data_IF_588911902213
#
_entry.id   IF_588911902213
#
_cell.length_a   1.000
_cell.length_b   1.000
_cell.length_c   1.000
_cell.angle_alpha   90.00
_cell.angle_beta   90.00
_cell.angle_gamma   90.00
#
_symmetry.space_group_name_H-M   'P 1'
#
loop_
_entity.id
_entity.type
_entity.pdbx_description
1 polymer ?
#
# COMPACT_ATOMS: atom_id res chain seq x y z
N UNK A 1 -16.51 19.70 17.56
CA UNK A 1 -15.32 19.18 16.60
C UNK A 1 -14.95 17.52 17.07
N UNK A 2 -15.38 16.72 15.86
CA UNK A 2 -14.69 15.31 15.69
C UNK A 2 -13.60 15.21 16.21
N UNK A 3 -13.06 14.20 16.79
CA UNK A 3 -11.71 13.77 16.52
C UNK A 3 -11.30 13.64 15.55
N UNK A 4 -10.14 13.84 15.39
CA UNK A 4 -9.28 13.55 14.02
C UNK A 4 -9.44 12.20 13.99
N UNK A 5 -9.80 11.71 12.42
CA UNK A 5 -9.44 10.67 12.06
C UNK A 5 -8.00 9.48 12.02
N UNK A 6 -6.95 10.55 11.85
CA UNK A 6 -5.76 10.59 12.33
C UNK A 6 -4.80 11.03 13.32
N UNK A 7 -3.93 10.70 13.65
CA UNK A 7 -2.67 11.88 14.34
C UNK A 7 -1.64 11.70 13.41
N UNK A 8 -0.95 12.88 13.73
CA UNK A 8 0.58 13.06 12.72
C UNK A 8 1.30 12.23 13.84
N UNK A 9 2.72 12.06 13.35
CA UNK A 9 3.53 10.43 13.97
C UNK A 9 4.13 11.86 15.56
N UNK A 10 4.90 13.04 15.36
CA UNK A 10 4.97 13.54 16.12
C UNK A 10 4.30 14.20 17.28
N UNK A 11 2.68 13.53 17.60
CA UNK A 11 2.03 13.63 18.24
C UNK A 11 1.58 12.93 18.75
N UNK A 12 1.70 11.24 18.67
CA UNK A 12 2.00 10.02 19.30
C UNK A 12 2.19 9.75 20.42
N UNK A 13 1.37 9.67 20.94
CA UNK A 13 1.56 9.13 22.64
C UNK A 13 1.91 7.50 22.45
N UNK A 14 3.69 7.27 22.42
CA UNK A 14 4.46 5.62 22.35
C UNK A 14 3.25 5.21 23.07
N UNK A 15 2.66 5.60 24.57
CA UNK A 15 2.46 4.53 25.99
C UNK A 15 1.50 3.99 25.45
N UNK A 16 0.40 4.91 25.16
CA UNK A 16 -0.83 4.63 24.83
C UNK A 16 -1.24 4.13 23.78
N UNK A 17 -0.29 3.96 22.71
CA UNK A 17 -0.25 3.34 20.95
C UNK A 17 -0.01 2.03 21.72
N UNK A 18 1.38 1.65 22.45
CA UNK A 18 1.53 0.08 22.61
C UNK A 18 0.96 -0.43 23.39
N UNK A 19 0.65 0.03 24.43
CA UNK A 19 -0.33 -0.67 25.30
C UNK A 19 -1.96 -1.23 24.94
N UNK A 20 -2.09 -0.52 23.45
CA UNK A 20 -3.84 -0.80 22.49
C UNK A 20 -3.26 -2.34 21.76
N UNK A 21 -1.73 -1.34 21.01
CA UNK A 21 -1.55 -1.89 19.67
C UNK A 21 -1.34 -3.33 20.03
N UNK A 22 -1.69 -4.43 18.61
CA UNK A 22 -1.54 -5.95 18.84
C UNK A 22 -0.88 -6.14 16.83
N UNK A 23 -1.41 -5.39 16.13
CA UNK A 23 -1.08 -5.39 14.96
C UNK A 23 -0.25 -3.83 14.29
N UNK A 24 1.09 -4.51 13.66
CA UNK A 24 1.57 -3.01 12.84
C UNK A 24 1.61 -2.64 11.73
N UNK A 25 0.75 -2.09 10.66
CA UNK A 25 0.10 -2.21 9.59
C UNK A 25 1.27 -1.25 8.65
N UNK A 26 1.21 -1.18 8.02
CA UNK A 26 2.18 0.07 7.31
C UNK A 26 1.41 0.23 5.71
N UNK A 27 1.56 1.17 4.80
CA UNK A 27 1.88 1.55 3.68
C UNK A 27 3.18 1.19 3.54
N UNK A 28 3.51 1.06 2.01
CA UNK A 28 4.92 0.97 1.38
C UNK A 28 5.58 2.31 1.06
N UNK A 29 5.10 2.65 -0.42
CA UNK A 29 5.66 3.92 -1.00
C UNK A 29 5.41 5.18 -0.33
N UNK A 30 6.29 5.87 0.33
CA UNK A 30 5.95 7.31 0.76
C UNK A 30 5.97 7.02 2.48
N UNK A 31 5.98 5.17 2.70
CA UNK A 31 5.81 4.98 3.67
C UNK A 31 7.21 4.43 4.71
N UNK A 32 7.50 3.23 4.26
CA UNK A 32 8.36 2.17 4.65
C UNK A 32 9.82 2.55 3.64
N UNK A 33 9.84 2.79 2.56
CA UNK A 33 10.53 3.38 1.82
C UNK A 33 10.43 4.64 0.77
N UNK A 34 11.76 4.72 -0.09
CA UNK A 34 11.35 6.20 -0.70
C UNK A 34 10.40 5.31 -2.27
N UNK A 35 9.35 5.77 -2.82
CA UNK A 35 8.59 4.92 -3.94
C UNK A 35 9.37 4.64 -4.73
N UNK A 36 8.72 3.14 -4.95
CA UNK A 36 9.58 1.91 -5.77
C UNK A 36 10.96 2.05 -5.59
N UNK A 37 11.75 2.07 -4.69
CA UNK A 37 12.63 1.79 -3.82
C UNK A 37 13.18 1.01 -2.98
N UNK A 38 13.99 -0.22 -2.66
CA UNK A 38 14.27 -0.80 -1.19
C UNK A 38 14.25 0.32 -0.15
N UNK A 39 13.86 -0.57 0.81
CA UNK A 39 13.94 -0.06 2.28
C UNK A 39 15.32 0.55 2.42
N UNK A 40 15.86 1.54 3.19
CA UNK A 40 16.85 1.99 3.43
C UNK A 40 17.60 0.57 4.38
N UNK A 41 18.65 0.27 4.96
CA UNK A 41 18.82 -0.43 5.87
C UNK A 41 18.74 -0.43 6.95
N UNK A 42 18.60 0.57 7.93
CA UNK A 42 17.99 0.90 8.88
C UNK A 42 16.91 0.39 9.28
N UNK A 43 15.96 1.07 8.01
CA UNK A 43 15.01 0.61 8.07
C UNK A 43 13.89 -0.68 8.26
N UNK A 44 14.57 -1.49 7.25
CA UNK A 44 14.95 -2.91 7.19
C UNK A 44 15.37 -3.79 8.77
N UNK A 45 16.12 -2.80 9.32
CA UNK A 45 16.57 -3.32 10.37
C UNK A 45 15.13 -3.31 11.91
N UNK A 46 14.59 -2.13 11.76
CA UNK A 46 13.75 -1.88 12.08
C UNK A 46 12.66 -2.61 11.92
N UNK A 47 12.43 -3.11 11.07
CA UNK A 47 10.95 -3.92 10.89
C UNK A 47 11.19 -5.54 10.95
N UNK A 48 12.38 -5.72 10.54
CA UNK A 48 12.94 -7.01 11.23
C UNK A 48 12.67 -7.31 12.70
N UNK A 49 12.87 -6.27 13.24
CA UNK A 49 13.21 -6.31 14.96
C UNK A 49 11.85 -5.83 15.34
N UNK A 50 10.92 -5.33 14.77
CA UNK A 50 9.32 -5.42 14.78
C UNK A 50 8.27 -6.70 14.96
N UNK A 51 8.88 -7.24 13.91
CA UNK A 51 8.12 -8.51 13.30
C UNK A 51 8.24 -9.73 14.48
N UNK A 52 9.83 -9.78 15.08
CA UNK A 52 9.56 -10.27 16.32
C UNK A 52 8.80 -10.34 17.61
N UNK A 53 8.65 -8.74 18.12
CA UNK A 53 7.57 -8.86 19.13
C UNK A 53 6.21 -8.36 18.13
N UNK A 54 5.57 -8.48 16.94
CA UNK A 54 3.99 -8.52 17.17
C UNK A 54 3.80 -9.03 16.06
N UNK A 55 2.56 -9.23 14.74
CA UNK A 55 2.14 -9.39 13.52
C UNK A 55 2.59 -7.69 12.60
N UNK A 56 3.10 -8.15 11.88
CA UNK A 56 3.37 -6.90 10.88
C UNK A 56 2.81 -6.76 9.44
N UNK A 57 2.24 -5.78 9.21
CA UNK A 57 1.59 -6.04 7.67
C UNK A 57 1.85 -5.13 6.87
N UNK A 58 1.88 -5.61 5.77
CA UNK A 58 2.31 -4.13 4.32
C UNK A 58 1.27 -4.38 3.52
N UNK A 59 0.54 -3.19 3.32
CA UNK A 59 -0.30 -3.20 2.36
C UNK A 59 0.07 -2.07 1.50
N UNK A 60 0.02 -2.13 0.24
CA UNK A 60 0.60 -1.87 -0.80
C UNK A 60 -0.41 -1.81 -2.37
N UNK A 61 -0.68 -1.11 -3.01
CA UNK A 61 -0.91 -0.86 -4.20
C UNK A 61 0.19 -1.73 -5.68
N UNK A 62 0.89 -1.74 -5.28
CA UNK A 62 2.24 -2.58 -5.80
C UNK A 62 1.71 -4.14 -5.87
N UNK A 63 2.44 -4.89 -7.02
CA UNK A 63 2.20 -6.51 -7.02
C UNK A 63 3.12 -7.05 -6.33
N UNK A 64 3.28 -8.51 -5.96
CA UNK A 64 4.06 -9.23 -5.17
C UNK A 64 5.70 -8.53 -5.83
N UNK A 65 6.07 -8.48 -6.61
CA UNK A 65 7.52 -8.71 -7.31
C UNK A 65 7.93 -7.55 -6.59
N UNK A 66 7.29 -5.83 -6.35
CA UNK A 66 7.49 -4.56 -5.72
C UNK A 66 7.91 -5.29 -4.03
N UNK A 67 6.65 -5.83 -3.52
CA UNK A 67 7.19 -6.15 -2.11
C UNK A 67 8.35 -6.91 -1.79
N UNK A 68 8.49 -7.90 -2.69
CA UNK A 68 9.99 -8.96 -2.68
C UNK A 68 10.92 -8.08 -2.91
N UNK A 69 10.82 -7.34 -3.69
CA UNK A 69 12.47 -6.70 -4.19
C UNK A 69 12.76 -5.28 -3.05
N UNK A 70 11.41 -4.61 -2.68
CA UNK A 70 11.65 -3.56 -1.43
C UNK A 70 11.76 -3.86 0.02
N UNK A 71 10.90 -5.09 0.33
CA UNK A 71 10.93 -5.67 1.42
C UNK A 71 11.60 -6.96 1.58
N UNK A 72 11.13 -7.58 1.22
CA UNK A 72 11.46 -9.25 1.85
C UNK A 72 12.56 -9.59 1.25
N UNK A 73 13.02 -9.39 0.98
CA UNK A 73 14.69 -9.22 -0.05
C UNK A 73 16.06 -8.45 0.71
N UNK A 74 15.47 -7.40 1.76
CA UNK A 74 16.07 -6.60 2.27
C UNK A 74 16.32 -6.64 3.88
N UNK A 75 15.05 -7.75 4.11
CA UNK A 75 14.95 -7.87 5.39
C UNK A 75 16.06 -8.69 6.10
N UNK A 76 16.08 -8.36 7.39
CA UNK A 76 17.64 -9.11 8.01
C UNK A 76 17.27 -10.16 8.67
N UNK A 77 18.34 -11.19 8.95
CA UNK A 77 18.26 -12.88 9.36
C UNK A 77 17.45 -13.01 10.82
N UNK A 78 17.47 -11.93 11.18
CA UNK A 78 17.08 -11.73 12.68
C UNK A 78 15.05 -11.66 12.62
N UNK A 79 14.80 -11.20 11.13
CA UNK A 79 13.28 -11.44 11.14
C UNK A 79 12.87 -12.46 10.96
N UNK A 80 11.69 -12.56 12.05
CA UNK A 80 10.77 -13.27 11.94
C UNK A 80 9.19 -13.61 11.05
N UNK A 81 9.70 -14.14 9.74
CA UNK A 81 9.05 -14.03 8.98
C UNK A 81 7.36 -14.40 9.04
N UNK A 82 7.59 -14.98 9.97
CA UNK A 82 5.86 -16.08 10.48
C UNK A 82 5.03 -14.79 10.87
N UNK A 83 5.59 -13.41 11.46
CA UNK A 83 4.91 -12.53 11.92
C UNK A 83 4.35 -11.50 10.42
N UNK A 84 4.50 -11.52 9.57
CA UNK A 84 5.26 -10.59 8.42
C UNK A 84 3.67 -10.94 7.37
N UNK A 85 2.92 -10.08 7.19
CA UNK A 85 1.61 -10.45 6.63
C UNK A 85 1.61 -9.64 5.30
N UNK A 86 1.72 -10.18 3.77
CA UNK A 86 1.47 -8.84 2.53
C UNK A 86 0.55 -9.19 2.00
N UNK A 87 0.22 -7.77 2.06
CA UNK A 87 -1.24 -7.50 1.16
C UNK A 87 -0.78 -6.70 0.05
N UNK A 88 -0.22 -7.31 -1.07
CA UNK A 88 -0.42 -6.53 -2.38
C UNK A 88 -1.69 -6.09 -3.01
N UNK A 89 -1.34 -5.34 -3.77
CA UNK A 89 -2.63 -4.78 -4.40
C UNK A 89 -3.79 -4.26 -3.92
N UNK A 90 -3.57 -3.74 -2.55
CA UNK A 90 -4.48 -3.16 -1.55
C UNK A 90 -5.08 -4.18 -0.95
N UNK A 91 -4.55 -5.46 -0.65
CA UNK A 91 -5.40 -6.61 0.11
C UNK A 91 -6.13 -7.46 -0.95
N UNK A 92 -6.10 -7.21 -2.20
CA UNK A 92 -7.07 -8.37 -3.15
C UNK A 92 -6.46 -9.43 -3.23
N UNK A 93 -4.66 -9.60 -2.64
CA UNK A 93 -3.85 -10.57 -2.45
C UNK A 93 -3.29 -10.38 -1.38
N UNK A 94 -3.07 -11.94 -0.60
CA UNK A 94 -2.55 -11.90 0.71
C UNK A 94 -1.61 -13.22 0.37
N UNK A 95 -0.63 -12.64 1.01
CA UNK A 95 0.91 -13.65 1.14
C UNK A 95 1.50 -13.72 2.49
N UNK A 96 1.65 -15.24 2.84
CA UNK A 96 2.26 -15.89 3.88
C UNK A 96 3.64 -16.22 3.86
N UNK A 97 4.27 -16.92 4.98
CA UNK A 97 5.87 -17.47 4.91
C UNK A 97 4.91 -18.68 5.38
N UNK A 98 5.61 -19.90 4.51
CA UNK A 98 5.65 -21.28 4.43
C UNK A 98 6.72 -21.94 4.95
N UNK A 99 7.70 -20.91 5.40
CA UNK A 99 8.84 -21.35 5.92
C UNK A 99 10.34 -21.28 5.02
N UNK A 100 9.79 -21.43 3.51
CA UNK A 100 11.00 -21.53 2.40
C UNK A 100 10.40 -20.24 1.82
N UNK A 101 9.36 -19.75 1.12
CA UNK A 101 9.06 -19.36 -0.37
C UNK A 101 7.31 -18.55 0.76
N UNK A 102 7.07 -17.23 0.11
CA UNK A 102 6.14 -16.58 0.42
C UNK A 102 4.47 -17.23 -0.60
N UNK A 103 3.79 -18.03 0.28
CA UNK A 103 2.34 -19.15 -0.40
C UNK A 103 1.49 -17.85 -0.53
N UNK A 104 0.29 -17.30 -1.45
CA UNK A 104 -0.74 -16.89 -1.61
C UNK A 104 -1.66 -17.71 -0.60
N UNK A 105 -2.61 -16.94 0.49
CA UNK A 105 -3.70 -17.42 1.09
C UNK A 105 -4.90 -17.22 0.03
N UNK A 106 -5.08 -15.94 -0.48
CA UNK A 106 -5.67 -15.83 -1.60
C UNK A 106 -5.62 -14.83 -2.60
N UNK A 107 -6.21 -14.83 -3.27
CA UNK A 107 -6.36 -14.05 -4.89
C UNK A 107 -7.43 -13.56 -5.27
N UNK A 108 -7.94 -12.43 -5.11
CA UNK A 108 -9.10 -12.15 -5.40
C UNK A 108 -9.35 -11.28 -7.33
N UNK A 109 -8.38 -12.23 -8.24
CA UNK A 109 -8.39 -11.30 -9.46
C UNK A 109 -9.97 -11.15 -10.04
N UNK A 110 -9.81 -9.85 -10.74
CA UNK A 110 -10.99 -9.91 -12.11
C UNK A 110 -10.67 -10.84 -13.18
N UNK A 111 -12.68 -11.54 -13.00
CA UNK A 111 -12.47 -12.12 -14.62
C UNK A 111 -11.82 -11.41 -15.73
N UNK A 112 -11.78 -12.68 -16.52
CA UNK A 112 -10.92 -12.69 -17.91
C UNK A 112 -11.68 -11.10 -18.79
N UNK A 113 -13.23 -11.29 -18.41
CA UNK A 113 -13.38 -10.40 -19.41
C UNK A 113 -13.46 -9.35 -19.32
N UNK A 114 -13.50 -8.80 -17.91
CA UNK A 114 -13.41 -7.76 -16.97
C UNK A 114 -12.43 -7.26 -17.34
N UNK A 115 -10.59 -8.12 -17.29
CA UNK A 115 -9.83 -7.88 -17.55
C UNK A 115 -9.94 -7.16 -18.80
N UNK A 116 -10.22 -7.60 -19.91
CA UNK A 116 -10.25 -7.46 -21.44
C UNK A 116 -10.88 -6.45 -21.85
N UNK A 117 -12.23 -6.08 -20.81
CA UNK A 117 -12.58 -4.66 -20.89
C UNK A 117 -12.14 -3.19 -20.74
N UNK A 118 -11.33 -3.81 -19.62
CA UNK A 118 -10.67 -2.51 -18.99
C UNK A 118 -9.43 -2.03 -19.70
N UNK A 119 -8.71 -3.30 -20.50
CA UNK A 119 -7.30 -2.98 -21.33
C UNK A 119 -7.80 -2.13 -22.21
N UNK A 120 -9.13 -3.20 -23.13
CA UNK A 120 -9.69 -2.52 -24.37
C UNK A 120 -9.82 -1.03 -23.99
N UNK A 121 -10.71 -0.47 -23.03
CA UNK A 121 -11.66 0.37 -22.90
C UNK A 121 -10.19 1.93 -22.37
N UNK A 122 -9.01 1.65 -21.49
CA UNK A 122 -7.95 2.16 -21.05
C UNK A 122 -7.57 2.48 -22.36
N UNK A 123 -7.30 1.67 -23.43
CA UNK A 123 -6.17 1.49 -25.21
C UNK A 123 -7.25 2.76 -25.84
N UNK A 124 -8.09 2.27 -26.08
CA UNK A 124 -9.10 2.79 -26.92
C UNK A 124 -9.39 4.24 -26.21
N UNK A 125 -9.39 4.94 -25.16
CA UNK A 125 -10.02 6.19 -24.70
C UNK A 125 -8.63 6.86 -24.66
N UNK A 126 -7.46 6.16 -24.67
CA UNK A 126 -5.69 6.47 -23.80
C UNK A 126 -5.59 7.55 -25.72
N UNK A 127 -5.61 6.48 -26.70
CA UNK A 127 -5.61 6.95 -27.81
C UNK A 127 -6.46 7.88 -28.39
N UNK A 128 -7.92 7.77 -27.98
CA UNK A 128 -8.50 8.90 -28.78
C UNK A 128 -8.31 10.43 -28.16
N UNK A 129 -7.61 10.75 -26.79
CA UNK A 129 -7.15 11.78 -26.19
C UNK A 129 -6.02 11.87 -26.50
N UNK A 130 -5.06 11.43 -27.21
CA UNK A 130 -3.15 11.51 -27.45
C UNK A 130 -2.68 11.68 -26.21
N UNK A 131 -3.12 10.55 -24.83
CA UNK A 131 -2.64 9.96 -24.19
C UNK A 131 -1.60 9.31 -24.19
N UNK A 132 -1.80 8.41 -25.36
CA UNK A 132 -0.80 7.06 -25.10
C UNK A 132 0.52 7.58 -26.22
N UNK A 133 1.29 7.68 -25.43
CA UNK A 133 2.74 8.12 -25.09
C UNK A 133 3.10 7.04 -26.07
N UNK A 134 4.51 7.30 -27.49
CA UNK A 134 5.06 6.55 -28.30
C UNK A 134 6.09 6.21 -27.96
N UNK A 135 6.75 6.84 -26.71
CA UNK A 135 8.38 6.49 -26.01
C UNK A 135 7.80 6.31 -24.10
N UNK A 136 7.78 5.51 -24.36
CA UNK A 136 7.90 4.98 -22.73
C UNK A 136 8.73 3.97 -21.86
N UNK A 137 9.09 4.18 -20.51
CA UNK A 137 9.89 3.37 -19.66
C UNK A 137 8.89 2.56 -19.28
N UNK A 138 9.34 1.12 -20.00
CA UNK A 138 8.44 0.04 -19.53
C UNK A 138 7.07 0.09 -19.97
N UNK A 139 6.19 -0.98 -19.96
CA UNK A 139 5.01 -1.15 -20.37
C UNK A 139 3.79 0.15 -19.67
N UNK A 140 2.98 0.20 -20.84
CA UNK A 140 1.71 1.12 -20.14
C UNK A 140 1.19 0.54 -19.47
N UNK A 141 0.17 -0.42 -19.95
CA UNK A 141 -0.41 -1.68 -19.12
C UNK A 141 0.01 -2.74 -18.67
N UNK A 142 -0.32 -2.14 -16.96
CA UNK A 142 0.45 -3.42 -15.79
C UNK A 142 -1.03 -4.07 -15.73
N UNK A 143 -1.11 -5.71 -16.19
CA UNK A 143 -2.31 -6.36 -15.18
C UNK A 143 -1.56 -7.58 -14.24
N UNK A 144 -1.92 -6.94 -12.88
CA UNK A 144 -2.21 -7.75 -12.01
C UNK A 144 -3.21 -8.40 -11.04
N UNK A 145 -3.60 -8.87 -12.08
CA UNK A 145 -4.57 -9.90 -11.81
C UNK A 145 -6.38 -9.29 -11.38
N UNK A 146 -5.79 -8.53 -10.02
CA UNK A 146 -7.06 -8.00 -9.19
C UNK A 146 -7.38 -6.63 -9.90
N UNK A 147 -6.04 -6.00 -10.37
CA UNK A 147 -6.23 -4.47 -10.63
C UNK A 147 -5.49 -4.80 -12.50
N UNK A 148 -5.94 -3.86 -13.50
CA UNK A 148 -5.30 -3.18 -14.14
C UNK A 148 -5.24 -1.56 -13.94
N UNK A 149 -3.49 -1.47 -14.47
CA UNK A 149 -2.65 -0.06 -14.19
C UNK A 149 -2.31 0.55 -15.50
N UNK A 150 -3.13 1.48 -15.94
CA UNK A 150 -2.64 1.93 -16.83
C UNK A 150 -1.38 3.14 -16.67
N UNK A 151 -0.24 3.58 -17.11
CA UNK A 151 0.56 4.64 -16.61
C UNK A 151 1.17 4.98 -18.24
N UNK A 152 0.84 6.35 -18.61
CA UNK A 152 1.08 6.98 -19.80
C UNK A 152 2.12 7.18 -20.10
N UNK A 153 3.31 7.29 -19.21
CA UNK A 153 4.36 7.66 -19.70
C UNK A 153 5.51 6.06 -19.42
N UNK A 154 4.54 4.93 -19.36
CA UNK A 154 5.02 3.19 -18.55
C UNK A 154 5.34 3.53 -17.40
N UNK A 155 5.57 2.07 -16.83
CA UNK A 155 5.38 1.95 -15.36
C UNK A 155 7.26 2.18 -14.92
N UNK A 156 7.80 2.15 -15.10
CA UNK A 156 9.25 2.73 -15.18
C UNK A 156 9.59 4.24 -15.16
N UNK A 157 8.60 5.07 -15.62
CA UNK A 157 9.08 6.64 -15.95
C UNK A 157 9.63 7.25 -14.37
N UNK A 158 11.16 8.28 -14.73
CA UNK A 158 11.35 8.39 -13.71
C UNK A 158 10.51 10.03 -12.92
N UNK A 159 10.82 10.20 -11.48
CA UNK A 159 9.60 10.80 -10.66
C UNK A 159 9.48 12.11 -11.22
N UNK A 160 10.55 12.53 -11.65
CA UNK A 160 10.30 14.22 -12.31
C UNK A 160 9.57 14.28 -13.88
N UNK A 161 9.76 13.01 -14.58
CA UNK A 161 8.85 12.99 -16.12
C UNK A 161 7.21 13.21 -16.12
N UNK A 162 7.32 12.10 -14.70
CA UNK A 162 5.34 11.74 -13.91
C UNK A 162 5.20 12.81 -13.52
N UNK A 163 6.03 13.75 -12.79
CA UNK A 163 5.23 14.58 -12.44
C UNK A 163 4.73 15.98 -13.29
N UNK A 164 5.90 16.13 -14.31
CA UNK A 164 5.70 16.83 -15.28
C UNK A 164 4.68 17.06 -16.54
N UNK A 165 4.19 15.56 -16.48
CA UNK A 165 3.26 15.09 -17.07
C UNK A 165 1.66 15.44 -17.11
N UNK A 166 1.21 15.28 -15.96
CA UNK A 166 -0.27 15.82 -15.94
C UNK A 166 -0.47 16.85 -14.15
N UNK A 167 0.52 17.76 -14.42
CA UNK A 167 0.44 18.58 -13.49
C UNK A 167 -1.51 18.93 -12.47
N UNK A 168 -2.02 18.89 -13.18
CA UNK A 168 -3.41 19.37 -12.95
C UNK A 168 -4.13 18.18 -12.39
N UNK A 169 -4.04 17.14 -12.89
CA UNK A 169 -4.71 16.00 -13.24
C UNK A 169 -5.94 15.89 -13.79
N UNK A 170 -5.92 16.69 -14.37
CA UNK A 170 -7.07 16.89 -15.91
C UNK A 170 -6.74 15.86 -16.96
N UNK A 171 -5.35 15.24 -17.06
CA UNK A 171 -5.89 14.39 -18.47
C UNK A 171 -5.77 12.97 -17.99
N UNK A 172 -5.62 12.63 -16.74
CA UNK A 172 -5.53 11.29 -16.53
C UNK A 172 -7.30 11.25 -15.50
N UNK A 173 -7.89 12.40 -14.97
CA UNK A 173 -8.96 12.17 -14.65
C UNK A 173 -10.17 11.94 -15.77
N UNK A 174 -9.75 12.95 -17.05
CA UNK A 174 -10.66 13.21 -18.34
C UNK A 174 -10.74 11.07 -18.55
N UNK A 175 -9.36 10.41 -18.50
CA UNK A 175 -9.11 9.24 -19.09
C UNK A 175 -9.89 8.32 -18.46
N UNK A 176 -10.09 8.01 -17.23
CA UNK A 176 -10.41 7.48 -15.77
C UNK A 176 -12.26 7.77 -15.70
N UNK A 177 -12.80 8.90 -15.70
CA UNK A 177 -14.07 9.02 -16.29
C UNK A 177 -14.64 8.31 -17.77
N UNK A 178 -13.70 8.33 -18.71
CA UNK A 178 -14.34 7.80 -19.80
C UNK A 178 -14.40 6.24 -19.58
N UNK A 179 -13.30 5.82 -18.78
CA UNK A 179 -13.05 4.23 -18.69
C UNK A 179 -14.46 4.11 -18.06
N UNK A 180 -14.54 4.46 -16.86
CA UNK A 180 -15.54 4.12 -15.43
C UNK A 180 -17.05 4.18 -16.08
N UNK A 181 -17.14 4.64 -17.89
CA UNK A 181 -18.66 4.28 -18.38
C UNK A 181 -18.55 3.19 -19.11
N UNK A 182 -17.53 2.85 -19.26
CA UNK A 182 -17.72 1.26 -20.13
C UNK A 182 -17.49 0.08 -19.13
N UNK A 183 -16.91 0.37 -18.04
CA UNK A 183 -16.86 -0.25 -17.26
C UNK A 183 -17.47 -0.20 -15.82
N UNK A 184 -19.16 0.01 -15.81
CA UNK A 184 -19.54 0.24 -14.53
C UNK A 184 -19.55 -0.04 -13.38
N UNK A 185 -19.43 -1.79 -13.92
CA UNK A 185 -19.38 -2.67 -12.57
C UNK A 185 -18.28 -2.32 -11.87
N UNK A 186 -17.09 -2.10 -12.37
CA UNK A 186 -15.39 -2.16 -11.42
C UNK A 186 -15.22 -0.36 -10.81
N UNK A 187 -14.40 -0.64 -9.76
CA UNK A 187 -13.90 1.07 -9.96
C UNK A 187 -12.39 1.52 -10.80
N UNK A 188 -12.89 3.09 -11.13
CA UNK A 188 -11.92 3.44 -11.91
C UNK A 188 -10.76 4.50 -10.84
N UNK A 189 -10.11 4.53 -11.05
CA UNK A 189 -9.42 5.66 -10.22
C UNK A 189 -8.42 6.58 -10.70
N UNK A 190 -7.77 7.61 -10.80
CA UNK A 190 -6.96 7.93 -11.47
C UNK A 190 -5.94 7.90 -9.91
N UNK A 191 -4.66 7.47 -10.61
CA UNK A 191 -3.58 6.82 -9.49
C UNK A 191 -2.20 7.45 -9.90
N UNK A 192 -1.50 7.64 -8.84
CA UNK A 192 -0.40 8.25 -8.82
C UNK A 192 -0.04 9.71 -9.71
N UNK A 193 0.88 10.29 -10.43
CA UNK A 193 0.97 11.46 -11.19
C UNK A 193 0.56 11.21 -12.48
N UNK A 194 0.82 9.87 -13.32
CA UNK A 194 0.07 9.40 -14.66
C UNK A 194 -0.52 8.10 -15.11
N UNK A 195 -1.36 7.67 -13.93
CA UNK A 195 -1.63 6.43 -13.84
C UNK A 195 -3.43 6.93 -13.56
N UNK A 196 -3.87 5.53 -14.47
CA UNK A 196 -5.48 5.24 -14.38
C UNK A 196 -5.52 3.74 -13.89
N UNK A 197 -6.22 3.22 -12.74
CA UNK A 197 -6.44 2.13 -11.84
C UNK A 197 -8.02 1.60 -12.52
N UNK A 198 -7.97 0.01 -12.62
CA UNK A 198 -9.42 -0.56 -13.03
C UNK A 198 -9.31 -1.65 -11.82
N UNK A 199 -9.83 -1.35 -10.90
CA UNK A 199 -10.45 -2.93 -10.32
C UNK A 199 -11.89 -3.53 -9.27
N UNK A 200 -11.77 -4.09 -8.90
CA UNK A 200 -13.14 -3.97 -8.52
C UNK A 200 -13.35 -3.44 -7.03
N UNK A 201 -15.49 -3.21 -7.31
CA UNK A 201 -15.07 -2.15 -6.44
C UNK A 201 -15.35 -2.29 -4.90
N UNK A 202 -15.13 -1.64 -4.11
CA UNK A 202 -14.86 -1.61 -2.91
C UNK A 202 -13.38 -1.80 -1.92
N UNK A 203 -12.48 -2.13 -3.36
CA UNK A 203 -11.31 -2.39 -3.06
C UNK A 203 -10.57 -1.47 -3.26
N UNK A 204 -10.41 -1.07 -1.14
CA UNK A 204 -9.11 0.24 -0.69
C UNK A 204 -8.50 -0.44 0.58
N UNK A 205 -7.83 0.26 0.95
CA UNK A 205 -7.01 -0.20 2.34
C UNK A 205 -7.97 -0.37 3.72
N UNK A 206 -9.30 0.21 3.63
CA UNK A 206 -10.25 -0.18 4.77
C UNK A 206 -10.31 -1.36 4.47
N UNK A 207 -11.24 -2.00 3.02
CA UNK A 207 -10.95 -3.67 3.15
C UNK A 207 -9.97 -4.28 3.27
N UNK A 208 -8.58 -3.93 2.62
CA UNK A 208 -7.71 -4.87 3.82
C UNK A 208 -7.18 -4.58 4.73
N UNK A 209 -7.42 -3.44 6.14
CA UNK A 209 -7.36 -3.38 7.21
C UNK A 209 -8.55 -4.30 7.45
N UNK A 210 -9.73 -4.36 7.33
CA UNK A 210 -10.72 -5.33 8.11
C UNK A 210 -10.45 -6.95 7.38
N UNK A 211 -9.83 -7.20 6.36
CA UNK A 211 -9.94 -8.43 6.05
C UNK A 211 -8.64 -9.20 7.15
N UNK A 212 -7.60 -8.19 7.26
CA UNK A 212 -6.40 -8.23 8.08
C UNK A 212 -7.14 -8.54 9.61
N UNK A 213 -7.78 -8.06 9.88
CA UNK A 213 -8.35 -7.92 11.20
C UNK A 213 -9.43 -9.39 11.31
N UNK A 214 -10.13 -9.68 10.32
CA UNK A 214 -10.80 -10.79 10.47
C UNK A 214 -9.71 -12.22 10.57
N UNK A 215 -8.57 -12.28 9.63
CA UNK A 215 -7.84 -13.46 9.31
C UNK A 215 -6.97 -13.63 11.02
N UNK A 216 -5.89 -12.30 11.63
CA UNK A 216 -5.87 -12.08 13.12
C UNK A 216 -7.06 -12.12 13.76
N UNK A 217 -8.38 -12.40 14.18
CA UNK A 217 -8.86 -12.38 15.15
C UNK A 217 -8.44 -11.07 15.86
N UNK A 218 -8.48 -9.96 15.56
CA UNK A 218 -7.92 -8.49 16.06
C UNK A 218 -8.93 -7.28 15.99
N UNK A 219 -9.45 -7.23 17.07
CA UNK A 219 -10.68 -5.46 16.47
C UNK A 219 -10.16 -5.01 15.97
N UNK A 220 -10.34 -3.92 14.64
CA UNK A 220 -9.68 -3.04 13.93
C UNK A 220 -8.94 -1.74 15.01
N UNK A 221 -9.51 -1.31 15.60
CA UNK A 221 -8.96 -0.39 16.58
C UNK A 221 -7.83 -0.63 17.72
N UNK A 222 -7.43 -2.08 17.14
CA UNK A 222 -5.96 -2.61 18.09
C UNK A 222 -5.00 -2.82 16.66
N UNK A 223 -5.34 -2.27 15.74
CA UNK A 223 -4.34 -1.92 14.76
C UNK A 223 -4.03 -1.09 14.63
N UNK A 224 -2.45 -0.56 14.41
CA UNK A 224 -1.85 0.45 13.86
C UNK A 224 -1.57 0.61 12.51
N UNK A 225 -2.47 1.95 12.13
CA UNK A 225 -1.50 1.99 10.02
C UNK A 225 -0.89 3.07 10.19
N UNK A 226 0.15 3.08 9.45
CA UNK A 226 1.12 4.69 9.50
C UNK A 226 1.14 4.49 7.79
N UNK A 227 0.64 5.74 7.46
CA UNK A 227 0.37 6.13 6.42
C UNK A 227 1.09 7.32 5.71
N UNK A 228 1.63 7.81 4.39
CA UNK A 228 1.83 9.02 4.06
C UNK A 228 1.12 9.66 3.53
N UNK A 229 0.14 9.46 2.84
CA UNK A 229 -1.58 10.05 2.30
C UNK A 229 -2.28 9.73 3.38
N UNK A 230 -3.08 9.90 4.40
CA UNK A 230 -3.72 9.95 4.91
C UNK A 230 -4.51 10.93 4.99
N UNK A 231 -4.27 12.15 4.15
CA UNK A 231 -5.56 12.96 3.95
C UNK A 231 -6.83 12.62 3.41
N UNK A 232 -8.01 13.31 3.30
CA UNK A 232 -9.04 13.14 2.72
C UNK A 232 -9.26 12.33 1.20
N UNK A 233 -8.46 12.70 0.35
CA UNK A 233 -8.03 12.22 -1.02
C UNK A 233 -7.26 11.57 -1.32
N UNK A 234 -6.23 10.85 0.28
CA UNK A 234 -5.30 10.05 -0.37
C UNK A 234 -5.54 8.92 -0.23
N UNK A 235 -4.48 7.77 -0.44
CA UNK A 235 -4.97 6.00 -0.52
C UNK A 235 -5.10 5.50 0.93
N UNK A 236 -4.60 6.43 1.83
CA UNK A 236 -4.67 5.45 3.28
C UNK A 236 -5.52 5.76 3.96
N UNK A 237 -6.32 7.06 3.34
CA UNK A 237 -7.51 7.64 4.42
C UNK A 237 -8.38 6.75 5.07
N UNK A 238 -8.90 5.61 3.91
CA UNK A 238 -9.39 4.34 4.05
C UNK A 238 -9.15 3.97 4.78
N UNK A 239 -7.90 3.22 5.04
CA UNK A 239 -7.77 2.51 6.33
C UNK A 239 -7.97 3.49 7.95
N UNK A 240 -7.91 4.74 8.28
CA UNK A 240 -8.09 5.91 9.38
C UNK A 240 -9.36 5.86 8.76
N UNK A 241 -9.97 5.87 8.43
CA UNK A 241 -11.18 5.58 8.28
C UNK A 241 -12.42 4.26 8.48
N UNK A 242 -11.40 3.23 8.40
CA UNK A 242 -11.69 2.03 9.06
C UNK A 242 -12.00 1.81 10.60
N UNK A 243 -11.13 2.74 11.00
CA UNK A 243 -11.05 3.22 12.74
C UNK A 243 -9.44 2.08 13.28
N UNK A 244 -8.59 2.23 12.17
CA UNK A 244 -7.19 1.70 13.05
C UNK A 244 -6.90 3.00 14.16
N UNK A 245 -5.98 2.77 14.86
CA UNK A 245 -4.84 4.10 15.15
C UNK A 245 -4.10 4.48 13.79
N UNK A 246 -4.55 5.40 13.30
CA UNK A 246 -4.05 5.74 12.00
C UNK A 246 -2.79 7.18 12.47
N UNK A 247 -1.80 6.90 11.68
CA UNK A 247 -0.77 7.69 12.15
C UNK A 247 0.18 8.24 10.49
N UNK A 248 0.07 9.80 10.58
CA UNK A 248 0.17 10.07 9.45
C UNK A 248 1.84 10.40 9.73
N UNK A 249 2.94 10.11 8.42
CA UNK A 249 4.31 10.57 8.39
C UNK A 249 4.34 11.00 7.16
N UNK A 250 5.23 11.63 7.18
CA UNK A 250 5.91 12.36 6.13
C UNK A 250 6.74 11.69 5.49
N UNK A 251 7.28 10.71 5.74
CA UNK A 251 8.21 10.11 5.08
C UNK A 251 8.75 8.87 5.66
N UNK A 252 9.81 7.56 4.98
CA UNK A 252 10.43 6.80 5.65
C UNK A 252 11.66 7.18 7.39
N UNK A 253 11.65 8.65 7.22
CA UNK A 253 12.44 8.92 8.19
C UNK A 253 11.81 8.80 9.57
N UNK A 254 10.20 9.12 9.33
CA UNK A 254 9.50 9.82 10.64
C UNK A 254 8.99 7.76 10.85
N UNK A 255 8.61 7.08 10.02
CA UNK A 255 8.56 5.83 10.38
C UNK A 255 9.24 5.18 10.96
N UNK A 256 10.18 5.19 10.48
CA UNK A 256 11.68 4.75 11.33
C UNK A 256 11.84 4.74 12.97
N UNK A 257 11.71 6.46 12.54
CA UNK A 257 11.37 7.31 14.42
C UNK A 257 10.72 6.28 15.23
N UNK A 258 9.25 6.36 14.34
CA UNK A 258 7.87 5.78 15.19
C UNK A 258 8.49 4.44 15.19
N UNK A 259 9.04 3.35 14.33
CA UNK A 259 9.87 2.17 14.99
C UNK A 259 10.30 2.00 15.70
N UNK A 260 11.24 2.77 16.16
CA UNK A 260 12.60 3.07 17.15
C UNK A 260 11.71 3.14 18.54
N UNK A 261 10.81 4.10 18.28
CA UNK A 261 10.46 4.07 19.67
C UNK A 261 9.58 3.53 20.30
N UNK A 262 8.83 2.81 19.53
CA UNK A 262 7.94 1.34 19.28
C UNK A 262 8.84 0.10 20.03
N UNK A 263 10.00 -0.19 19.26
CA UNK A 263 10.89 -1.04 19.90
C UNK A 263 11.56 -1.10 21.18
N UNK A 264 11.64 -0.12 21.76
CA UNK A 264 12.72 0.75 22.53
C UNK A 264 11.57 0.91 23.93
N UNK A 265 10.16 0.76 23.47
CA UNK A 265 8.93 0.72 24.02
C UNK A 265 8.95 -0.99 24.91
N UNK A 266 8.85 -1.35 23.81
CA UNK A 266 8.62 -3.18 24.06
C UNK A 266 10.16 -3.61 24.90
N UNK A 267 11.19 -3.35 24.61
CA UNK A 267 12.27 -3.81 24.96
C UNK A 267 12.19 -3.25 26.83
N UNK A 268 11.91 -1.97 27.10
CA UNK A 268 11.67 -1.71 28.18
C UNK A 268 10.53 -2.29 29.29
N UNK A 269 9.33 -2.56 28.55
CA UNK A 269 8.51 -2.68 28.99
C UNK A 269 7.69 -4.07 29.32
N UNK A 270 8.39 -4.83 27.67
CA UNK A 270 8.02 -6.72 27.84
C UNK A 270 9.52 -6.92 27.36
N UNK A 271 10.05 -7.23 28.04
CA UNK A 271 11.63 -7.82 27.99
C UNK A 271 11.10 -8.92 27.13
N UNK A 272 11.63 -9.25 26.63
CA UNK A 272 11.88 -10.77 26.22
C UNK A 272 12.02 -11.85 27.03
N UNK A 273 11.05 -12.88 27.58
CA UNK A 273 11.67 -14.25 28.56
C UNK A 273 12.63 -14.50 27.51
N UNK A 274 13.82 -14.67 28.74
CA UNK A 274 15.21 -15.59 28.09
C UNK A 274 15.01 -16.81 27.83
#
# INVERSE_FOLDING_TARGET
MSEPVNVDCAQVDINALCEKMRVAAFDLDGTLARSKKPMHPDMAQALSTLTTLMPVAIISGGAMPLLESQVTDVLTDDADRTHLHLMPTTGTRYFRWSGGEWTPIYQRDLDSEDRRAAIASLEHHARAMELWEEHTWGDRIEDRGSQITFSALGQQAPVDAKEAWDPTNEKKNRLAQAVQRDVPHLLVRSGGSTSVDVSGRGIDKSYAVHELARILDVPVGSMMFVGDRLDPDGNDYPAAKAGTMAIRVAGPEETLRLCTAIIDWYGTHRPRMA
#
